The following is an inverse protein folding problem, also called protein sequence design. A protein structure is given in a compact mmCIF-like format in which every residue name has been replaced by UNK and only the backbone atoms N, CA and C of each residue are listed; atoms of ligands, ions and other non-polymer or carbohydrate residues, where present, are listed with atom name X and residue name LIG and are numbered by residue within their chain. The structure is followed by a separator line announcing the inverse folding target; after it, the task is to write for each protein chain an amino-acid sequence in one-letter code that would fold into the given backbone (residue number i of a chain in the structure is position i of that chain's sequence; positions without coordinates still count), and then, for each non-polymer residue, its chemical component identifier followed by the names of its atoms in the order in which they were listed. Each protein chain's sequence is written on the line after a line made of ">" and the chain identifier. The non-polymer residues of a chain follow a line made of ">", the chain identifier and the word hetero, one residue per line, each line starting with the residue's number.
data_IF_675037171031
#
_entry.id   IF_675037171031
#
_cell.length_a   1.000
_cell.length_b   1.000
_cell.length_c   1.000
_cell.angle_alpha   90.00
_cell.angle_beta   90.00
_cell.angle_gamma   90.00
#
_symmetry.space_group_name_H-M   'P 1'
#
loop_
_entity.id
_entity.type
_entity.pdbx_description
1 polymer ?
#
# COMPACT_ATOMS: atom_id res chain seq x y z
N UNK A 1 -40.76 -76.52 22.86
CA UNK A 1 -39.93 -75.77 21.81
C UNK A 1 -38.93 -75.09 23.18
N UNK A 2 -37.82 -76.13 23.16
CA UNK A 2 -36.32 -76.01 23.95
C UNK A 2 -35.34 -76.55 23.78
N UNK A 3 -35.33 -77.33 22.42
CA UNK A 3 -34.69 -78.22 22.50
C UNK A 3 -33.71 -77.79 21.07
N UNK A 4 -33.96 -76.52 20.26
CA UNK A 4 -33.21 -76.06 19.25
C UNK A 4 -32.46 -74.68 19.59
N UNK A 5 -31.91 -74.79 20.68
CA UNK A 5 -31.31 -72.96 21.44
C UNK A 5 -29.99 -74.10 21.58
N UNK A 6 -29.18 -74.96 21.90
CA UNK A 6 -28.19 -75.46 22.30
C UNK A 6 -27.49 -76.10 20.93
N UNK A 7 -27.84 -76.09 20.18
CA UNK A 7 -27.06 -76.72 18.95
C UNK A 7 -26.45 -75.29 18.13
N UNK A 8 -26.62 -73.87 18.04
CA UNK A 8 -26.20 -72.48 17.77
C UNK A 8 -25.03 -71.85 18.60
N UNK A 9 -24.91 -73.03 20.30
CA UNK A 9 -23.82 -72.19 21.20
C UNK A 9 -22.22 -72.65 20.97
N UNK A 10 -22.04 -74.07 20.22
CA UNK A 10 -21.27 -74.91 19.93
C UNK A 10 -20.00 -74.83 18.62
N UNK A 11 -20.43 -73.60 17.83
CA UNK A 11 -20.07 -73.84 16.74
C UNK A 11 -18.81 -72.52 16.69
N UNK A 12 -18.90 -71.44 17.40
CA UNK A 12 -17.82 -70.28 17.63
C UNK A 12 -16.73 -69.85 18.26
N UNK A 13 -16.33 -71.94 18.54
CA UNK A 13 -14.53 -71.78 19.47
C UNK A 13 -13.91 -72.61 18.68
N UNK A 14 -13.88 -72.53 17.67
CA UNK A 14 -12.18 -72.65 16.79
C UNK A 14 -11.60 -71.56 15.86
N UNK A 15 -12.08 -70.56 15.91
CA UNK A 15 -11.21 -69.04 15.02
C UNK A 15 -10.06 -69.29 16.04
N UNK A 16 -8.81 -70.10 15.86
CA UNK A 16 -7.31 -69.69 16.58
C UNK A 16 -6.84 -68.77 15.71
N UNK A 17 -6.87 -67.33 16.03
CA UNK A 17 -5.91 -66.49 15.49
C UNK A 17 -4.48 -66.87 15.60
N UNK A 18 -4.03 -67.49 14.76
CA UNK A 18 -2.82 -67.78 14.11
C UNK A 18 -2.22 -66.33 13.93
N UNK A 19 -2.16 -64.88 14.40
CA UNK A 19 -1.54 -64.01 14.33
C UNK A 19 0.35 -64.29 14.40
N UNK A 20 0.86 -64.77 13.43
CA UNK A 20 1.87 -64.71 12.82
C UNK A 20 1.49 -63.31 12.79
N UNK A 21 2.77 -62.56 13.39
CA UNK A 21 3.08 -60.79 13.28
C UNK A 21 4.00 -60.92 12.31
N UNK A 22 3.67 -60.98 10.92
CA UNK A 22 4.69 -60.61 9.78
C UNK A 22 4.80 -58.93 10.11
N UNK A 23 5.81 -58.90 10.39
CA UNK A 23 6.36 -57.17 10.70
C UNK A 23 6.61 -57.17 9.37
N UNK A 24 5.15 -56.68 8.80
CA UNK A 24 6.03 -55.93 7.38
C UNK A 24 7.07 -55.13 7.44
N UNK A 25 8.33 -55.04 7.14
CA UNK A 25 9.32 -54.54 6.90
C UNK A 25 8.44 -53.41 5.89
N UNK A 26 7.78 -52.22 6.53
CA UNK A 26 7.58 -50.99 5.48
C UNK A 26 8.28 -50.57 5.20
N UNK A 27 9.04 -50.82 4.20
CA UNK A 27 10.07 -49.98 3.93
C UNK A 27 9.22 -49.27 2.36
N UNK A 28 9.37 -48.27 2.43
CA UNK A 28 8.82 -46.92 1.84
C UNK A 28 9.90 -45.97 0.47
N UNK A 29 9.45 -46.21 -0.50
CA UNK A 29 10.59 -45.26 -1.25
C UNK A 29 10.20 -43.71 -1.16
N UNK A 30 8.89 -43.35 -0.47
CA UNK A 30 8.91 -41.96 -0.28
C UNK A 30 9.50 -41.39 0.92
N UNK A 31 10.59 -39.73 -0.36
CA UNK A 31 10.84 -39.06 0.14
C UNK A 31 10.82 -37.86 0.05
N UNK A 32 9.88 -37.34 1.07
CA UNK A 32 9.14 -36.21 1.82
C UNK A 32 9.00 -35.20 2.53
N UNK A 33 9.44 -34.06 2.60
CA UNK A 33 9.42 -33.53 3.60
C UNK A 33 7.77 -32.75 3.63
N UNK A 34 7.01 -33.28 4.79
CA UNK A 34 6.07 -32.89 5.24
C UNK A 34 5.83 -31.64 6.03
N UNK A 35 6.65 -31.01 6.98
CA UNK A 35 6.53 -30.28 7.51
C UNK A 35 7.52 -29.54 8.01
N UNK A 36 7.85 -28.51 7.81
CA UNK A 36 9.08 -27.75 8.74
C UNK A 36 9.15 -26.41 9.07
N UNK A 37 9.48 -25.98 10.51
CA UNK A 37 8.95 -25.03 11.10
C UNK A 37 10.05 -24.23 11.69
N UNK A 38 10.41 -23.27 11.39
CA UNK A 38 11.52 -22.30 12.06
C UNK A 38 10.82 -22.29 13.78
N UNK A 39 12.18 -22.24 14.05
CA UNK A 39 12.65 -21.97 15.85
C UNK A 39 12.71 -20.34 16.50
N UNK A 40 12.93 -20.36 17.28
CA UNK A 40 13.22 -18.89 17.95
C UNK A 40 14.63 -18.45 17.55
N UNK A 41 15.02 -17.46 16.63
CA UNK A 41 15.44 -16.78 16.39
C UNK A 41 16.32 -15.56 17.24
N UNK A 42 17.83 -15.60 16.55
CA UNK A 42 18.50 -14.16 17.24
C UNK A 42 17.71 -12.80 16.06
N UNK A 43 17.79 -11.89 16.57
CA UNK A 43 17.79 -10.27 15.88
C UNK A 43 18.60 -9.30 16.42
N UNK A 44 19.83 -9.17 15.43
CA UNK A 44 20.48 -8.31 15.76
C UNK A 44 20.17 -6.79 15.39
N UNK A 45 19.87 -5.86 16.55
CA UNK A 45 19.73 -4.46 15.65
C UNK A 45 20.81 -3.57 16.77
N UNK A 46 21.11 -1.89 15.58
CA UNK A 46 21.71 -1.35 16.06
C UNK A 46 21.19 0.16 17.23
N UNK A 47 21.71 0.52 17.97
CA UNK A 47 21.30 1.67 18.75
C UNK A 47 22.40 2.08 19.24
N UNK A 48 22.38 4.13 19.60
CA UNK A 48 23.06 4.38 20.39
C UNK A 48 23.43 3.98 21.45
N UNK A 49 24.61 3.77 22.21
CA UNK A 49 24.41 4.34 23.96
C UNK A 49 24.39 5.52 24.05
N UNK A 50 24.56 5.65 25.46
CA UNK A 50 24.47 7.21 26.32
C UNK A 50 25.64 8.08 25.99
N UNK A 51 26.73 6.96 25.42
CA UNK A 51 27.51 7.80 24.83
C UNK A 51 28.19 8.10 23.16
N UNK A 52 26.93 8.16 22.61
CA UNK A 52 26.39 8.26 21.34
C UNK A 52 27.46 7.21 20.30
N UNK A 53 27.91 6.21 21.05
CA UNK A 53 28.40 4.81 20.20
C UNK A 53 27.76 3.90 19.95
N UNK A 54 28.02 3.33 18.34
CA UNK A 54 26.94 2.25 18.22
C UNK A 54 27.23 0.78 19.05
N UNK A 55 25.72 0.74 19.05
CA UNK A 55 25.11 -0.60 20.21
C UNK A 55 24.80 -1.44 19.40
N UNK A 56 24.98 -2.85 19.96
CA UNK A 56 24.02 -3.90 19.41
C UNK A 56 23.65 -4.46 20.22
N UNK A 57 22.27 -4.66 20.06
CA UNK A 57 21.71 -5.81 21.41
C UNK A 57 21.11 -6.92 20.22
N UNK A 58 20.57 -7.76 20.83
CA UNK A 58 19.65 -9.01 20.72
C UNK A 58 18.04 -8.88 20.98
N UNK A 59 17.69 -9.08 19.91
CA UNK A 59 16.10 -9.50 20.12
C UNK A 59 15.86 -10.69 19.99
N UNK A 60 14.91 -11.62 20.14
CA UNK A 60 14.13 -12.76 19.78
C UNK A 60 13.56 -12.46 18.75
N UNK A 61 13.36 -13.33 17.74
CA UNK A 61 12.14 -13.85 16.85
C UNK A 61 11.66 -15.01 16.50
N UNK A 62 10.23 -15.04 16.84
CA UNK A 62 8.98 -16.25 16.96
C UNK A 62 9.37 -16.83 15.02
N UNK A 63 9.94 -18.00 15.40
CA UNK A 63 9.99 -18.11 13.49
C UNK A 63 9.22 -18.46 12.91
N UNK A 64 8.59 -19.31 13.81
CA UNK A 64 7.26 -19.72 13.68
C UNK A 64 6.28 -19.09 12.49
N UNK A 65 5.90 -17.82 13.15
CA UNK A 65 5.27 -16.50 12.69
C UNK A 65 5.78 -16.75 10.96
N UNK A 66 6.99 -16.95 10.63
CA UNK A 66 7.10 -17.27 8.98
C UNK A 66 7.31 -18.53 8.89
N UNK A 67 5.60 -18.77 8.05
CA UNK A 67 5.77 -20.38 7.87
C UNK A 67 6.60 -20.57 6.62
N UNK A 68 7.10 -21.63 6.52
CA UNK A 68 8.11 -22.21 5.17
C UNK A 68 7.13 -23.19 4.30
N UNK A 69 6.70 -22.36 3.13
CA UNK A 69 6.42 -23.03 1.55
C UNK A 69 6.96 -24.49 1.34
N UNK A 70 6.52 -25.72 1.16
CA UNK A 70 7.54 -26.33 0.47
C UNK A 70 6.58 -27.10 -0.68
N UNK A 71 7.23 -26.66 -1.72
CA UNK A 71 7.00 -26.72 -3.26
C UNK A 71 7.89 -28.32 -3.32
N UNK A 72 6.99 -29.39 -3.32
CA UNK A 72 7.02 -30.35 -3.59
C UNK A 72 7.38 -30.77 -5.40
N UNK A 73 7.45 -29.96 -6.17
CA UNK A 73 7.10 -30.10 -7.60
C UNK A 73 8.49 -29.55 -7.90
N UNK A 74 8.79 -28.25 -7.40
CA UNK A 74 10.40 -27.60 -7.70
C UNK A 74 11.13 -28.02 -7.02
N UNK A 75 11.18 -28.86 -6.09
CA UNK A 75 11.66 -29.32 -4.58
C UNK A 75 12.53 -27.71 -3.69
N UNK A 76 11.53 -27.26 -3.51
CA UNK A 76 12.17 -25.69 -2.82
C UNK A 76 11.41 -25.72 -1.49
N UNK A 77 11.84 -25.22 -0.51
CA UNK A 77 11.41 -24.97 0.87
C UNK A 77 11.62 -23.39 1.43
N UNK A 78 10.93 -22.84 1.36
CA UNK A 78 11.12 -21.04 1.59
C UNK A 78 10.44 -20.48 2.55
N UNK A 79 10.24 -19.45 3.60
CA UNK A 79 9.61 -18.54 3.53
C UNK A 79 9.08 -17.44 2.68
N UNK A 80 7.51 -17.55 2.27
CA UNK A 80 6.66 -16.26 1.83
C UNK A 80 7.35 -14.97 2.35
N UNK A 81 6.93 -15.04 3.26
CA UNK A 81 7.48 -13.51 4.04
C UNK A 81 8.71 -13.60 4.91
N UNK A 82 9.30 -12.84 4.24
CA UNK A 82 10.50 -12.68 4.55
C UNK A 82 11.34 -12.62 6.39
N UNK A 83 11.97 -12.85 6.94
CA UNK A 83 12.59 -12.19 8.32
C UNK A 83 12.53 -11.27 7.90
N UNK A 84 12.28 -10.59 9.76
CA UNK A 84 12.70 -8.94 9.49
C UNK A 84 14.34 -8.48 9.24
N UNK A 85 14.81 -7.18 8.80
CA UNK A 85 15.82 -7.22 8.86
C UNK A 85 16.70 -7.62 10.34
N UNK A 86 18.27 -7.75 10.04
CA UNK A 86 19.07 -8.38 11.11
C UNK A 86 18.72 -9.23 12.13
N UNK A 87 17.84 -9.98 11.21
CA UNK A 87 17.58 -11.88 11.82
C UNK A 87 19.41 -12.39 11.47
N UNK A 88 20.13 -13.39 12.42
CA UNK A 88 20.85 -13.76 12.22
C UNK A 88 20.50 -15.22 11.59
N UNK A 89 20.46 -15.11 9.83
CA UNK A 89 20.54 -16.45 9.39
C UNK A 89 21.93 -17.44 9.44
N UNK A 90 22.45 -17.15 9.95
CA UNK A 90 23.94 -17.82 10.02
C UNK A 90 23.90 -18.87 11.58
N UNK A 91 22.60 -18.37 12.35
CA UNK A 91 22.24 -19.65 13.20
C UNK A 91 20.63 -19.41 13.27
N UNK A 92 20.05 -20.59 12.52
CA UNK A 92 19.12 -21.08 12.05
C UNK A 92 18.76 -22.00 12.82
N UNK A 93 17.68 -22.10 14.10
CA UNK A 93 17.05 -23.27 14.67
C UNK A 93 15.86 -23.53 13.72
N UNK A 94 15.52 -24.60 13.80
CA UNK A 94 14.43 -25.51 13.21
C UNK A 94 13.77 -26.00 14.80
N UNK A 95 12.20 -26.26 15.34
CA UNK A 95 11.18 -25.86 16.05
C UNK A 95 10.77 -27.30 15.90
N UNK A 96 10.48 -27.89 14.14
CA UNK A 96 9.84 -28.63 13.76
C UNK A 96 10.07 -29.03 12.75
N UNK A 97 10.28 -30.68 12.33
CA UNK A 97 10.68 -30.86 11.09
C UNK A 97 9.87 -32.23 10.77
N UNK A 98 9.39 -32.70 9.79
CA UNK A 98 8.49 -33.97 9.57
C UNK A 98 8.97 -33.99 7.92
N UNK A 99 9.41 -35.48 8.13
CA UNK A 99 9.51 -36.11 7.08
C UNK A 99 9.04 -37.37 6.74
N UNK A 100 9.05 -38.61 5.63
CA UNK A 100 8.62 -39.83 5.17
C UNK A 100 9.90 -41.19 5.39
N UNK A 101 11.19 -40.19 5.64
CA UNK A 101 12.73 -40.79 6.07
C UNK A 101 13.57 -40.00 6.90
N UNK A 102 14.60 -40.11 6.90
CA UNK A 102 16.38 -39.36 7.32
C UNK A 102 16.32 -38.25 6.47
N UNK A 103 16.37 -37.00 7.19
CA UNK A 103 16.82 -35.59 6.90
C UNK A 103 18.73 -35.14 6.91
N UNK A 104 19.20 -35.41 6.05
CA UNK A 104 20.18 -35.27 5.94
C UNK A 104 20.63 -34.11 5.40
N UNK A 105 21.63 -32.87 5.80
CA UNK A 105 21.83 -32.04 5.14
C UNK A 105 23.28 -31.73 4.57
N UNK A 106 23.32 -30.94 3.25
CA UNK A 106 24.67 -31.03 2.66
C UNK A 106 25.98 -29.74 3.58
N UNK A 107 26.77 -30.08 3.96
CA UNK A 107 27.92 -29.58 4.64
C UNK A 107 28.43 -28.83 3.34
N UNK A 108 29.13 -27.14 3.89
CA UNK A 108 29.37 -26.27 3.37
C UNK A 108 30.63 -26.66 3.18
N UNK A 109 31.57 -27.53 3.90
CA UNK A 109 32.98 -27.60 3.96
C UNK A 109 33.37 -28.52 3.05
N UNK A 110 32.83 -30.43 3.74
CA UNK A 110 33.19 -31.45 2.59
C UNK A 110 32.60 -31.40 1.62
N UNK A 111 31.04 -30.58 1.40
CA UNK A 111 29.78 -31.22 0.21
C UNK A 111 29.20 -32.71 0.82
N UNK A 112 29.79 -33.44 2.08
CA UNK A 112 29.29 -34.49 1.99
C UNK A 112 27.45 -34.31 3.19
N UNK A 113 26.68 -34.99 3.02
CA UNK A 113 25.43 -35.32 3.75
C UNK A 113 25.88 -35.76 5.32
N UNK A 114 25.43 -34.78 5.99
CA UNK A 114 25.29 -35.04 7.38
C UNK A 114 23.88 -35.00 7.84
N UNK A 115 23.82 -36.23 8.91
CA UNK A 115 22.58 -36.27 9.62
C UNK A 115 21.70 -34.70 10.63
N UNK A 116 20.86 -34.29 9.60
CA UNK A 116 19.82 -32.83 9.99
C UNK A 116 19.43 -32.88 11.07
N UNK A 117 19.98 -32.58 12.45
CA UNK A 117 19.77 -32.48 13.96
C UNK A 117 18.92 -31.15 14.17
N UNK A 118 17.76 -31.09 14.34
CA UNK A 118 16.86 -30.09 14.86
C UNK A 118 17.27 -29.08 16.04
N UNK A 119 17.97 -29.66 16.87
CA UNK A 119 18.66 -28.42 17.91
C UNK A 119 19.85 -27.93 18.16
N UNK A 120 20.18 -28.01 16.23
CA UNK A 120 21.43 -27.71 15.64
C UNK A 120 21.40 -25.79 15.11
N UNK A 121 21.71 -25.45 15.26
CA UNK A 121 21.82 -23.99 14.68
C UNK A 121 22.84 -24.17 13.36
N UNK A 122 21.88 -23.66 12.17
CA UNK A 122 22.74 -24.32 10.32
C UNK A 122 22.34 -22.95 9.97
N UNK A 123 23.92 -22.44 9.07
CA UNK A 123 24.03 -21.15 8.35
C UNK A 123 23.20 -21.56 6.88
N UNK A 124 22.29 -21.02 6.96
CA UNK A 124 21.46 -20.14 5.63
C UNK A 124 21.65 -18.96 4.93
N UNK A 125 22.71 -18.57 5.36
CA UNK A 125 23.63 -17.22 4.07
C UNK A 125 23.51 -17.34 2.86
N UNK A 126 23.52 -18.13 2.25
CA UNK A 126 23.22 -19.03 1.12
C UNK A 126 21.65 -19.85 1.34
N UNK A 127 21.15 -20.52 0.18
CA UNK A 127 20.82 -21.46 0.13
C UNK A 127 21.28 -22.43 0.55
N UNK A 128 20.53 -24.04 1.37
CA UNK A 128 20.58 -25.21 1.50
C UNK A 128 20.09 -26.17 0.72
N UNK A 129 21.32 -27.19 0.45
CA UNK A 129 20.54 -28.31 0.38
C UNK A 129 20.54 -29.80 1.13
N UNK A 130 19.09 -29.53 1.28
CA UNK A 130 18.84 -31.21 2.57
C UNK A 130 18.43 -32.22 1.30
N UNK A 131 18.64 -33.39 2.17
CA UNK A 131 18.02 -34.63 1.33
C UNK A 131 17.30 -35.86 2.11
N UNK A 132 16.30 -35.87 1.66
CA UNK A 132 15.36 -37.31 2.28
C UNK A 132 15.92 -38.93 2.13
N UNK A 133 16.37 -39.12 2.80
CA UNK A 133 16.67 -40.43 2.14
C UNK A 133 15.43 -41.06 2.89
N UNK A 134 14.91 -42.08 2.20
CA UNK A 134 13.74 -42.93 1.93
C UNK A 134 13.69 -44.08 2.87
N UNK A 135 12.77 -45.19 3.92
CA UNK A 135 13.41 -45.92 4.31
C UNK A 135 13.52 -47.47 3.38
N UNK A 136 13.41 -47.35 2.29
CA UNK A 136 13.85 -48.18 1.47
C UNK A 136 15.48 -48.74 1.05
N UNK A 137 16.18 -47.50 1.81
CA UNK A 137 17.62 -47.69 2.16
C UNK A 137 18.86 -46.97 -0.01
N UNK A 138 17.27 -47.02 -0.37
CA UNK A 138 17.87 -46.52 -1.73
C UNK A 138 17.20 -45.29 -2.28
N UNK A 139 16.08 -44.76 -1.87
CA UNK A 139 15.84 -43.61 -2.59
C UNK A 139 15.66 -42.30 -2.02
N UNK A 140 15.89 -41.35 -2.50
CA UNK A 140 16.16 -40.24 -2.01
C UNK A 140 15.83 -38.73 -2.75
N UNK A 141 15.21 -37.91 -2.45
CA UNK A 141 15.28 -36.30 -2.98
C UNK A 141 15.35 -35.55 -2.36
N UNK A 142 16.23 -34.27 -3.00
CA UNK A 142 16.47 -33.38 -2.20
C UNK A 142 15.78 -32.17 -2.52
N UNK A 143 15.74 -31.18 -1.63
CA UNK A 143 15.62 -29.78 -1.60
C UNK A 143 16.50 -28.99 -1.18
N UNK A 144 16.16 -27.95 -1.87
CA UNK A 144 16.44 -26.52 -1.91
C UNK A 144 15.84 -25.59 -0.98
N UNK A 145 16.78 -25.29 0.36
CA UNK A 145 16.22 -24.38 1.38
C UNK A 145 16.57 -23.15 1.29
N UNK A 146 15.65 -22.33 1.00
CA UNK A 146 16.32 -20.82 1.28
C UNK A 146 15.04 -20.04 2.41
N UNK A 147 16.20 -19.73 3.30
CA UNK A 147 15.73 -18.80 4.24
C UNK A 147 15.60 -17.60 4.22
N UNK A 148 14.42 -16.45 3.75
CA UNK A 148 14.57 -15.00 3.22
C UNK A 148 14.86 -13.94 4.23
N UNK A 149 15.41 -12.98 4.04
CA UNK A 149 15.17 -12.15 5.42
C UNK A 149 15.51 -10.54 4.58
N UNK A 150 14.93 -9.97 5.28
CA UNK A 150 14.90 -8.50 4.13
C UNK A 150 15.88 -7.79 4.73
N UNK A 151 16.58 -6.94 3.50
CA UNK A 151 17.83 -6.24 3.69
C UNK A 151 17.48 -4.76 4.31
N UNK A 152 16.47 -4.36 4.49
CA UNK A 152 16.23 -2.93 4.43
C UNK A 152 15.30 -3.19 5.60
N UNK A 153 14.96 -1.95 6.46
CA UNK A 153 13.70 -1.75 7.13
C UNK A 153 12.69 -1.10 6.51
N UNK A 154 11.47 -2.16 6.80
CA UNK A 154 10.29 -1.68 6.21
C UNK A 154 9.72 -0.65 6.39
N UNK A 155 9.86 0.31 7.23
CA UNK A 155 9.15 1.46 7.52
C UNK A 155 10.01 2.72 6.97
N UNK A 156 11.26 2.47 6.65
CA UNK A 156 12.26 3.16 6.04
C UNK A 156 11.46 4.13 4.39
N UNK A 157 11.60 5.13 4.62
CA UNK A 157 11.04 6.06 3.54
C UNK A 157 12.74 6.25 2.49
N UNK A 158 12.71 5.80 1.48
CA UNK A 158 13.63 6.50 0.59
C UNK A 158 13.52 7.74 -0.78
N UNK A 159 14.19 8.39 -0.43
CA UNK A 159 13.82 9.57 -1.50
C UNK A 159 15.03 9.64 -2.49
N UNK A 160 14.37 9.50 -3.84
CA UNK A 160 15.54 9.99 -4.70
C UNK A 160 14.91 10.90 -5.25
N UNK A 161 15.91 12.11 -5.98
CA UNK A 161 15.85 13.70 -6.82
C UNK A 161 16.34 12.74 -8.05
N UNK A 162 14.98 12.95 -8.71
CA UNK A 162 14.68 11.93 -10.17
C UNK A 162 15.44 13.40 -11.08
N UNK A 163 15.13 14.50 -10.84
CA UNK A 163 15.17 15.65 -11.48
C UNK A 163 15.33 17.26 -11.14
N UNK A 164 15.94 17.81 -11.59
CA UNK A 164 16.69 19.42 -10.97
C UNK A 164 16.80 20.31 -12.28
N UNK A 165 16.44 22.06 -12.00
CA UNK A 165 16.62 22.49 -12.77
C UNK A 165 15.46 22.55 -14.18
N UNK A 166 14.65 21.34 -13.96
CA UNK A 166 13.65 21.79 -15.31
C UNK A 166 13.04 22.67 -16.11
N UNK A 167 13.22 23.08 -16.64
CA UNK A 167 13.02 24.87 -17.47
C UNK A 167 11.29 24.82 -17.51
N UNK A 168 11.09 23.64 -17.58
CA UNK A 168 9.55 23.44 -18.29
C UNK A 168 8.71 24.29 -16.78
N UNK A 169 9.40 24.09 -15.86
CA UNK A 169 8.48 24.19 -14.29
C UNK A 169 9.17 25.47 -13.84
N UNK A 170 10.00 26.46 -14.46
CA UNK A 170 10.56 27.74 -14.15
C UNK A 170 9.47 28.97 -13.60
N UNK A 171 8.43 28.81 -14.71
CA UNK A 171 7.31 30.30 -14.77
C UNK A 171 6.07 29.09 -14.39
N UNK A 172 5.89 28.15 -13.91
CA UNK A 172 4.41 27.72 -13.18
C UNK A 172 4.57 27.77 -11.93
N UNK A 173 3.31 27.76 -11.48
CA UNK A 173 2.38 28.53 -10.45
C UNK A 173 1.49 27.80 -9.95
N UNK A 174 1.03 27.59 -8.60
CA UNK A 174 -0.61 26.81 -8.24
C UNK A 174 -0.60 25.01 -8.60
N UNK A 175 0.54 24.77 -8.95
CA UNK A 175 0.77 23.32 -8.97
C UNK A 175 -0.46 22.43 -8.80
N UNK A 176 -1.04 21.60 -9.15
CA UNK A 176 -2.03 20.31 -9.36
C UNK A 176 -1.43 18.87 -9.44
N UNK A 177 -1.08 17.92 -8.49
CA UNK A 177 -0.82 16.76 -10.13
C UNK A 177 -1.78 15.34 -9.31
N UNK A 178 -1.88 14.87 -10.81
CA UNK A 178 -2.51 13.63 -10.80
C UNK A 178 -1.83 12.29 -11.32
N UNK A 179 -1.41 10.98 -10.96
CA UNK A 179 -0.63 10.22 -11.67
C UNK A 179 -2.45 9.65 -11.80
N UNK A 180 -2.26 9.13 -13.78
CA UNK A 180 -3.18 8.33 -14.50
C UNK A 180 -2.62 7.02 -15.11
N UNK A 181 -2.27 5.81 -14.25
CA UNK A 181 -1.60 4.71 -14.79
C UNK A 181 -0.25 4.68 -14.82
N UNK A 182 0.52 4.39 -15.88
CA UNK A 182 2.03 5.53 -16.06
C UNK A 182 2.30 6.81 -16.08
N UNK A 183 1.22 7.42 -16.26
CA UNK A 183 1.21 9.07 -16.89
C UNK A 183 1.28 9.49 -15.22
N UNK A 184 2.46 11.07 -15.31
CA UNK A 184 2.04 11.48 -14.02
C UNK A 184 1.62 13.34 -15.04
N UNK A 185 0.83 13.59 -14.61
CA UNK A 185 -0.04 15.15 -14.87
C UNK A 185 0.51 15.85 -13.88
N UNK A 186 1.28 17.31 -13.97
CA UNK A 186 1.65 17.98 -13.56
C UNK A 186 0.33 19.58 -13.98
N UNK A 187 -0.85 20.12 -13.55
CA UNK A 187 -1.59 20.91 -13.64
C UNK A 187 -1.06 22.51 -13.21
N UNK A 188 -0.79 23.34 -13.71
CA UNK A 188 -0.66 24.54 -13.16
C UNK A 188 -0.57 26.03 -13.92
N UNK A 189 -0.45 27.36 -13.66
CA UNK A 189 -0.25 28.86 -14.05
C UNK A 189 0.82 28.97 -14.71
N UNK A 190 0.78 29.33 -16.13
CA UNK A 190 1.99 30.47 -16.44
C UNK A 190 1.51 31.99 -17.05
N UNK A 191 1.71 32.55 -15.71
CA UNK A 191 1.33 33.83 -16.07
C UNK A 191 -0.49 33.32 -14.97
N UNK A 192 -1.24 33.80 -16.35
CA UNK A 192 -2.74 33.51 -15.84
C UNK A 192 -2.82 32.16 -17.25
N UNK A 193 -2.26 31.66 -18.06
CA UNK A 193 -2.55 30.52 -18.89
C UNK A 193 -2.59 29.23 -18.29
N UNK A 194 -3.46 28.73 -18.25
CA UNK A 194 -3.30 27.15 -17.32
C UNK A 194 -2.39 26.05 -18.25
N UNK A 195 -2.16 25.51 -18.24
CA UNK A 195 -0.91 24.14 -18.92
C UNK A 195 -0.81 22.89 -17.41
N UNK A 196 -0.38 21.91 -18.63
CA UNK A 196 -0.08 20.94 -17.79
C UNK A 196 0.94 20.40 -18.63
N UNK A 197 1.93 19.66 -17.71
CA UNK A 197 3.24 19.28 -18.06
C UNK A 197 2.94 17.79 -17.71
N UNK A 198 2.82 16.90 -18.73
CA UNK A 198 3.58 15.02 -18.32
C UNK A 198 4.49 14.64 -18.67
N UNK A 199 5.08 13.72 -17.57
CA UNK A 199 5.84 12.82 -18.08
C UNK A 199 5.47 11.26 -17.60
N UNK A 200 6.21 10.43 -18.37
CA UNK A 200 6.13 8.62 -17.97
C UNK A 200 6.66 8.55 -16.32
N UNK A 201 5.96 7.89 -15.38
CA UNK A 201 6.71 7.50 -14.21
C UNK A 201 7.58 6.59 -13.92
N UNK A 202 8.24 5.62 -15.54
CA UNK A 202 9.34 5.48 -15.57
C UNK A 202 10.23 6.20 -16.22
N UNK A 203 10.50 7.34 -16.32
CA UNK A 203 11.15 8.28 -16.98
C UNK A 203 10.57 9.80 -16.19
N UNK A 204 10.97 9.86 -14.87
CA UNK A 204 9.65 10.81 -14.29
C UNK A 204 10.72 12.44 -14.44
N UNK A 205 12.23 12.67 -14.75
CA UNK A 205 13.00 13.54 -15.20
C UNK A 205 12.34 14.33 -17.02
N UNK A 206 11.57 13.61 -17.58
CA UNK A 206 11.56 13.92 -18.79
C UNK A 206 9.77 14.63 -19.35
N UNK A 207 9.96 15.78 -18.99
CA UNK A 207 8.04 16.41 -19.05
C UNK A 207 8.04 16.96 -20.79
N UNK A 208 6.59 16.91 -20.81
CA UNK A 208 6.06 17.29 -21.80
C UNK A 208 5.05 18.67 -21.55
N UNK A 209 5.52 19.47 -22.22
CA UNK A 209 4.68 21.14 -21.69
C UNK A 209 3.04 21.14 -22.94
N UNK A 210 1.93 21.16 -22.42
CA UNK A 210 0.96 21.57 -23.40
C UNK A 210 0.29 22.45 -22.77
N UNK A 211 0.15 23.77 -23.68
CA UNK A 211 -1.19 24.78 -23.56
C UNK A 211 -2.36 23.90 -23.08
N UNK A 212 -3.27 24.36 -22.01
CA UNK A 212 -4.95 23.72 -22.37
C UNK A 212 -6.11 24.50 -22.51
N UNK A 213 -6.77 24.42 -23.59
CA UNK A 213 -7.59 25.09 -24.24
C UNK A 213 -9.21 24.32 -23.39
N UNK A 214 -10.23 25.18 -22.66
CA UNK A 214 -9.87 26.75 -22.72
C UNK A 214 -8.80 27.47 -21.90
N UNK A 215 -8.59 28.46 -21.99
CA UNK A 215 -7.63 29.30 -21.19
C UNK A 215 -8.28 29.62 -20.16
N UNK A 216 -9.30 29.67 -19.64
CA UNK A 216 -9.93 29.82 -18.25
C UNK A 216 -10.27 28.65 -17.27
N UNK A 217 -9.54 27.59 -18.01
CA UNK A 217 -9.51 25.80 -17.05
C UNK A 217 -8.51 26.49 -15.72
N UNK A 218 -9.63 26.32 -14.50
CA UNK A 218 -8.87 25.75 -13.04
C UNK A 218 -7.86 25.11 -13.20
N UNK A 219 -6.81 25.17 -13.66
CA UNK A 219 -6.08 23.94 -13.42
C UNK A 219 -5.57 23.12 -11.79
N UNK A 220 -5.71 24.09 -10.46
CA UNK A 220 -6.50 22.95 -9.39
C UNK A 220 -7.41 22.04 -9.44
N UNK A 221 -8.89 22.97 -9.73
CA UNK A 221 -10.13 21.83 -9.71
C UNK A 221 -9.91 20.30 -10.55
N UNK A 222 -8.63 20.11 -11.32
CA UNK A 222 -8.95 18.94 -12.35
C UNK A 222 -8.81 17.22 -11.41
N UNK A 223 -9.77 17.09 -11.14
CA UNK A 223 -9.91 15.23 -10.71
C UNK A 223 -9.72 14.36 -12.06
N UNK A 224 -9.62 13.04 -11.39
CA UNK A 224 -10.21 11.94 -12.46
C UNK A 224 -11.29 11.20 -11.92
N UNK A 225 -12.29 10.93 -13.10
CA UNK A 225 -13.51 9.96 -12.84
C UNK A 225 -13.48 9.17 -13.82
N UNK A 226 -13.57 7.91 -13.66
CA UNK A 226 -13.08 6.72 -14.50
C UNK A 226 -12.32 6.96 -15.54
N UNK A 227 -12.19 7.01 -16.69
CA UNK A 227 -11.63 7.16 -17.86
C UNK A 227 -11.11 8.80 -18.78
N UNK A 228 -12.25 9.46 -17.86
CA UNK A 228 -12.44 10.83 -17.62
C UNK A 228 -11.50 12.15 -16.91
N UNK A 229 -10.77 13.05 -17.61
CA UNK A 229 -11.01 14.15 -16.53
C UNK A 229 -11.71 14.97 -16.35
N UNK A 230 -11.92 15.68 -15.14
CA UNK A 230 -13.25 16.71 -15.21
C UNK A 230 -12.88 18.18 -14.07
N UNK A 231 -13.02 19.09 -14.84
CA UNK A 231 -12.50 20.63 -14.23
C UNK A 231 -13.23 21.33 -14.50
N UNK A 232 -13.52 22.89 -13.56
CA UNK A 232 -13.86 23.81 -14.18
C UNK A 232 -13.69 24.79 -14.55
N UNK A 233 -14.22 25.52 -15.73
CA UNK A 233 -13.60 27.07 -16.58
C UNK A 233 -14.81 27.63 -16.40
N UNK A 234 -13.94 28.83 -15.72
CA UNK A 234 -15.38 30.30 -14.95
C UNK A 234 -16.66 29.17 -14.45
N UNK A 235 -16.66 28.93 -13.56
CA UNK A 235 -17.11 27.96 -12.67
C UNK A 235 -18.60 27.04 -13.40
N UNK A 236 -17.51 26.81 -14.28
CA UNK A 236 -18.56 25.26 -15.49
C UNK A 236 -18.07 24.27 -15.37
N UNK A 237 -18.41 23.12 -15.48
CA UNK A 237 -17.96 21.54 -15.43
C UNK A 237 -17.56 21.14 -16.61
N UNK A 238 -15.96 21.06 -16.95
CA UNK A 238 -15.68 21.02 -18.06
C UNK A 238 -15.09 19.16 -18.11
N UNK A 239 -14.76 18.68 -19.24
CA UNK A 239 -14.59 17.17 -19.11
C UNK A 239 -13.30 17.28 -20.75
N UNK A 240 -12.46 16.11 -20.24
CA UNK A 240 -11.09 15.64 -21.19
C UNK A 240 -11.09 14.18 -20.93
N UNK A 241 -10.70 13.68 -22.14
CA UNK A 241 -10.22 12.37 -22.21
C UNK A 241 -8.43 12.18 -21.98
N UNK A 242 -7.76 13.62 -22.33
CA UNK A 242 -6.51 13.88 -22.73
C UNK A 242 -5.91 14.63 -21.53
N UNK A 243 -6.43 15.47 -20.95
CA UNK A 243 -6.62 16.36 -19.86
C UNK A 243 -5.83 17.91 -20.06
N UNK A 244 -5.92 17.91 -21.56
CA UNK A 244 -5.40 18.77 -22.60
C UNK A 244 -6.05 19.97 -23.50
N UNK A 245 -7.12 18.81 -24.09
CA UNK A 245 -8.74 19.14 -24.47
C UNK A 245 -9.99 19.31 -24.20
N UNK A 246 -10.77 20.91 -23.42
CA UNK A 246 -11.52 20.58 -22.65
C UNK A 246 -12.75 20.76 -23.22
N UNK A 247 -14.18 20.15 -23.33
CA UNK A 247 -15.52 20.64 -23.51
C UNK A 247 -16.21 20.44 -22.21
N UNK A 248 -16.92 21.51 -22.83
CA UNK A 248 -18.13 21.81 -21.91
C UNK A 248 -18.95 20.51 -21.50
N UNK A 249 -19.16 20.07 -20.00
CA UNK A 249 -20.48 19.23 -19.52
C UNK A 249 -21.39 19.87 -19.65
N UNK A 250 -22.88 19.28 -20.58
CA UNK A 250 -24.08 20.07 -20.57
C UNK A 250 -24.81 19.56 -19.11
N UNK A 251 -24.60 20.16 -18.37
CA UNK A 251 -25.78 19.82 -17.02
C UNK A 251 -27.20 20.02 -17.48
N UNK A 252 -28.00 19.34 -17.13
CA UNK A 252 -29.39 19.05 -16.94
C UNK A 252 -30.05 19.18 -15.81
N UNK A 253 -29.95 19.18 -14.74
CA UNK A 253 -30.28 19.46 -13.24
C UNK A 253 -29.36 20.05 -12.76
N UNK A 254 -29.58 20.39 -11.46
CA UNK A 254 -29.20 20.82 -10.26
C UNK A 254 -28.15 22.10 -10.30
N UNK A 255 -26.95 22.70 -9.32
CA UNK A 255 -26.45 24.08 -9.84
C UNK A 255 -25.84 24.47 -11.19
N UNK A 256 -26.00 25.45 -11.24
CA UNK A 256 -25.51 25.76 -12.76
C UNK A 256 -23.85 26.17 -12.69
N UNK A 257 -23.22 26.61 -11.47
CA UNK A 257 -21.84 27.19 -10.70
C UNK A 257 -21.37 26.49 -9.82
N UNK A 258 -20.55 25.59 -9.73
CA UNK A 258 -19.56 25.50 -8.91
C UNK A 258 -18.33 26.31 -8.49
N UNK A 259 -17.55 25.38 -7.12
CA UNK A 259 -16.59 26.36 -6.14
C UNK A 259 -15.48 25.98 -6.32
N UNK A 260 -15.60 24.62 -6.80
CA UNK A 260 -14.75 23.49 -6.25
C UNK A 260 -15.02 22.06 -6.42
N UNK A 261 -14.32 21.64 -7.61
CA UNK A 261 -14.69 19.82 -7.41
C UNK A 261 -13.26 19.19 -6.27
N UNK A 262 -14.43 18.86 -4.72
CA UNK A 262 -13.61 18.16 -4.11
C UNK A 262 -13.27 16.41 -3.93
N UNK A 263 -13.67 15.94 -5.48
CA UNK A 263 -13.41 14.75 -5.57
C UNK A 263 -13.96 13.87 -6.05
N UNK A 264 -13.57 12.69 -6.64
CA UNK A 264 -13.98 12.16 -7.53
C UNK A 264 -13.68 10.09 -7.19
N UNK A 265 -15.31 9.18 -6.96
CA UNK A 265 -14.73 7.80 -6.31
C UNK A 265 -15.47 7.12 -7.83
N UNK A 266 -15.55 5.83 -7.59
CA UNK A 266 -16.27 4.66 -8.66
C UNK A 266 -17.45 5.41 -9.35
N UNK A 267 -18.59 5.65 -8.41
CA UNK A 267 -19.76 6.24 -8.90
C UNK A 267 -20.14 7.90 -9.13
N UNK A 268 -19.30 8.44 -7.78
CA UNK A 268 -19.97 9.56 -7.76
C UNK A 268 -18.77 11.09 -7.36
N UNK A 269 -19.34 12.11 -8.56
CA UNK A 269 -18.40 13.01 -8.38
C UNK A 269 -18.78 14.01 -8.02
N UNK A 270 -17.94 14.65 -6.73
CA UNK A 270 -18.32 15.37 -5.65
C UNK A 270 -17.84 17.13 -5.81
N UNK A 271 -18.53 17.84 -5.87
CA UNK A 271 -18.16 19.60 -5.99
C UNK A 271 -19.03 19.90 -4.64
N UNK A 272 -18.30 21.28 -4.51
CA UNK A 272 -18.68 22.80 -3.57
C UNK A 272 -19.58 23.15 -4.79
N UNK A 273 -20.73 23.98 -4.48
CA UNK A 273 -21.40 25.17 -4.75
C UNK A 273 -22.13 25.94 -4.12
N UNK A 274 -21.22 26.69 -4.24
CA UNK A 274 -21.66 28.19 -3.33
C UNK A 274 -21.65 27.26 -1.49
N UNK A 275 -22.47 27.37 -0.52
CA UNK A 275 -22.27 27.28 0.86
C UNK A 275 -23.00 25.74 0.49
N UNK A 276 -23.22 24.82 -0.05
CA UNK A 276 -23.87 23.08 -0.67
C UNK A 276 -22.44 22.35 -0.81
N UNK A 277 -22.67 21.19 -0.99
CA UNK A 277 -21.88 19.70 -0.95
C UNK A 277 -22.75 19.20 -1.66
N UNK A 278 -22.74 18.85 -3.13
CA UNK A 278 -23.04 18.32 -4.50
C UNK A 278 -22.73 17.26 -4.65
N UNK A 279 -23.46 15.77 -5.55
CA UNK A 279 -22.67 15.17 -6.04
C UNK A 279 -23.70 14.74 -6.92
N UNK A 280 -22.83 13.97 -8.07
CA UNK A 280 -23.19 13.66 -9.50
C UNK A 280 -23.16 11.84 -9.50
N UNK A 281 -23.87 11.37 -10.03
CA UNK A 281 -23.37 9.72 -10.28
C UNK A 281 -23.51 9.14 -11.82
N UNK A 282 -23.82 10.44 -12.67
CA UNK A 282 -24.02 10.39 -14.04
C UNK A 282 -22.44 11.47 -15.09
N UNK A 283 -21.73 11.64 -14.14
CA UNK A 283 -20.85 12.57 -15.29
C UNK A 283 -20.91 13.78 -14.85
N UNK A 284 -21.49 14.12 -13.86
CA UNK A 284 -21.92 15.69 -13.87
C UNK A 284 -22.91 15.85 -15.16
N UNK A 285 -23.76 15.44 -15.16
CA UNK A 285 -25.11 15.64 -16.26
C UNK A 285 -25.98 16.11 -14.99
N UNK A 286 -26.18 15.34 -14.44
CA UNK A 286 -27.24 15.93 -13.04
C UNK A 286 -26.56 16.22 -11.68
N UNK A 287 -26.88 16.80 -10.32
CA UNK A 287 -26.52 17.22 -9.38
C UNK A 287 -27.34 17.09 -8.30
N UNK A 288 -27.08 17.00 -7.60
CA UNK A 288 -28.10 16.35 -5.75
C UNK A 288 -27.42 17.39 -5.03
N UNK A 289 -28.11 18.13 -4.30
CA UNK A 289 -27.06 18.82 -2.97
C UNK A 289 -27.41 17.70 -1.79
N UNK A 290 -26.27 17.39 -1.07
CA UNK A 290 -25.93 16.73 0.39
C UNK A 290 -26.71 17.02 1.18
N UNK A 291 -27.03 16.11 2.11
CA UNK A 291 -27.49 16.23 3.31
C UNK A 291 -25.93 16.67 4.14
N UNK A 292 -25.92 17.65 4.70
CA UNK A 292 -25.44 17.55 6.02
C UNK A 292 -25.61 17.62 7.54
N UNK A 293 -25.06 17.12 8.48
CA UNK A 293 -25.65 16.45 9.71
C UNK A 293 -25.53 17.77 11.00
N UNK A 294 -24.85 19.44 10.29
CA UNK A 294 -24.76 20.16 10.76
C UNK A 294 -24.69 21.88 10.29
N UNK A 295 -24.94 22.74 10.98
CA UNK A 295 -24.88 24.21 9.84
C UNK A 295 -23.18 24.46 10.24
N UNK A 296 -22.28 23.27 10.43
CA UNK A 296 -20.72 24.11 10.40
C UNK A 296 -20.52 24.44 9.17
N UNK A 297 -19.22 25.03 8.96
CA UNK A 297 -18.79 26.05 8.03
C UNK A 297 -18.55 25.27 7.39
N UNK A 298 -18.59 25.22 5.88
CA UNK A 298 -17.44 24.45 4.74
C UNK A 298 -16.46 24.97 4.27
N UNK A 299 -15.01 24.51 4.37
CA UNK A 299 -13.55 24.84 3.91
C UNK A 299 -13.72 25.81 2.61
N UNK A 300 -14.38 26.97 2.38
CA UNK A 300 -14.52 27.45 1.28
C UNK A 300 -13.70 28.67 1.36
N UNK A 301 -12.22 28.97 2.24
CA UNK A 301 -11.04 29.43 1.74
C UNK A 301 -10.10 28.79 0.96
N UNK A 302 -9.87 27.90 1.61
CA UNK A 302 -9.02 26.82 1.39
C UNK A 302 -9.38 25.17 1.17
N UNK A 303 -9.63 24.20 -0.04
CA UNK A 303 -9.42 23.08 0.88
C UNK A 303 -8.66 21.96 -0.29
N UNK A 304 -9.13 20.86 0.19
CA UNK A 304 -8.89 19.82 -0.67
C UNK A 304 -9.89 18.58 -0.67
N UNK A 305 -10.44 17.50 -1.36
CA UNK A 305 -11.12 16.45 -1.53
C UNK A 305 -10.34 15.18 -1.98
N UNK A 306 -10.73 14.34 -1.45
CA UNK A 306 -10.59 13.16 -1.59
C UNK A 306 -11.61 11.73 -1.56
N UNK A 307 -11.83 11.23 -2.73
CA UNK A 307 -12.39 9.43 -2.07
C UNK A 307 -11.68 8.65 -2.31
N UNK A 308 -11.88 7.66 -1.72
CA UNK A 308 -10.61 6.56 -1.63
C UNK A 308 -11.64 5.23 -1.38
N UNK A 309 -11.44 4.17 -1.24
CA UNK A 309 -12.13 2.94 -1.33
C UNK A 309 -11.99 2.52 0.31
N UNK A 310 -13.20 2.09 1.38
CA UNK A 310 -13.01 2.23 2.16
C UNK A 310 -12.24 0.72 2.70
N UNK A 311 -11.54 0.58 4.26
CA UNK A 311 -10.91 -0.29 4.22
C UNK A 311 -11.90 -0.85 5.42
N UNK A 312 -13.13 -0.99 5.89
CA UNK A 312 -14.30 -1.90 6.30
C UNK A 312 -14.93 -2.68 5.53
N UNK A 313 -15.44 -2.32 4.52
CA UNK A 313 -16.04 -2.73 3.52
C UNK A 313 -15.61 -2.28 2.11
N UNK A 314 -15.72 -3.14 1.08
CA UNK A 314 -15.68 -2.98 -0.24
C UNK A 314 -16.91 -2.50 -1.34
N UNK A 315 -18.12 -2.42 -0.40
CA UNK A 315 -19.06 -2.01 -0.57
C UNK A 315 -19.18 -0.26 -0.50
N UNK A 316 -18.52 0.12 0.03
CA UNK A 316 -18.53 1.97 0.61
C UNK A 316 -16.77 2.43 -0.25
N UNK A 317 -17.10 3.85 -0.36
CA UNK A 317 -15.88 4.45 -0.60
C UNK A 317 -16.13 5.68 0.72
N UNK A 318 -14.59 6.38 1.14
CA UNK A 318 -14.82 7.37 2.00
C UNK A 318 -14.56 8.80 1.03
N UNK A 319 -15.66 9.73 1.64
CA UNK A 319 -15.55 10.88 0.70
C UNK A 319 -15.13 12.01 1.96
N UNK A 320 -13.56 12.44 1.68
CA UNK A 320 -13.06 13.70 2.85
C UNK A 320 -13.15 14.86 1.90
N UNK A 321 -13.63 15.59 3.06
CA UNK A 321 -13.74 17.30 2.53
C UNK A 321 -12.67 17.60 3.24
N UNK A 322 -11.70 18.40 3.27
CA UNK A 322 -11.04 19.47 4.52
C UNK A 322 -10.46 20.68 3.85
N UNK A 323 -10.16 21.59 5.03
CA UNK A 323 -9.59 23.03 4.74
C UNK A 323 -9.62 23.91 5.68
N UNK A 324 -9.55 25.81 5.42
CA UNK A 324 -9.73 26.31 6.23
C UNK A 324 -11.22 27.13 5.85
N UNK A 325 -11.65 27.45 7.20
CA UNK A 325 -12.64 28.94 6.93
C UNK A 325 -12.03 29.69 8.00
N UNK A 326 -11.84 30.96 6.68
CA UNK A 326 -10.97 31.95 7.99
C UNK A 326 -9.61 31.33 8.07
N UNK A 327 -8.98 31.22 9.51
CA UNK A 327 -8.00 30.07 10.00
C UNK A 327 -8.34 29.11 10.68
N UNK A 328 -9.61 28.59 10.53
CA UNK A 328 -10.32 27.53 11.65
C UNK A 328 -10.40 26.38 10.43
N UNK A 329 -9.65 25.60 10.98
CA UNK A 329 -9.85 24.11 10.18
C UNK A 329 -11.05 23.46 10.67
N UNK A 330 -11.33 22.95 9.13
CA UNK A 330 -12.67 22.24 9.15
C UNK A 330 -12.04 20.71 7.87
N UNK A 331 -13.21 20.09 8.74
CA UNK A 331 -13.25 18.81 7.94
C UNK A 331 -14.92 17.92 8.17
N UNK A 332 -15.24 17.59 7.15
CA UNK A 332 -16.35 16.79 6.60
C UNK A 332 -15.62 15.41 6.10
N UNK A 333 -16.66 14.27 6.61
CA UNK A 333 -16.37 13.08 6.17
C UNK A 333 -17.90 12.25 5.14
N UNK A 334 -18.09 11.59 4.08
CA UNK A 334 -18.68 10.54 4.06
C UNK A 334 -18.97 9.81 3.79
N UNK A 335 -19.48 8.52 4.15
CA UNK A 335 -19.67 7.17 3.50
C UNK A 335 -20.27 7.04 2.49
N UNK A 336 -19.82 6.58 0.80
CA UNK A 336 -20.44 6.40 -0.39
C UNK A 336 -20.85 4.96 -0.79
N UNK A 337 -22.31 5.00 -0.37
CA UNK A 337 -22.62 3.75 -0.95
C UNK A 337 -22.91 2.97 -2.10
N UNK A 338 -21.85 2.07 -2.79
CA UNK A 338 -21.99 1.61 -4.08
C UNK A 338 -22.49 0.30 -4.06
N UNK A 339 -23.08 -0.04 -3.32
CA UNK A 339 -24.08 -1.61 -3.60
C UNK A 339 -25.51 -1.20 -4.01
N UNK A 340 -26.32 -0.14 -3.31
CA UNK A 340 -27.70 0.41 -3.51
C UNK A 340 -27.58 2.00 -3.81
N UNK A 341 -29.11 2.23 -3.29
CA UNK A 341 -28.83 3.65 -3.05
C UNK A 341 -28.26 4.38 -1.86
N UNK A 342 -27.37 5.22 -2.43
CA UNK A 342 -27.00 6.29 -1.72
C UNK A 342 -27.66 7.08 -0.69
N UNK A 343 -27.74 7.10 0.43
CA UNK A 343 -28.38 7.95 1.39
C UNK A 343 -27.80 8.44 2.52
N UNK A 344 -26.29 8.35 2.70
CA UNK A 344 -25.84 8.93 3.52
C UNK A 344 -25.44 10.21 3.28
N UNK A 345 -25.62 10.58 4.10
CA UNK A 345 -25.07 12.28 4.23
C UNK A 345 -23.86 12.67 5.09
N UNK A 346 -22.97 13.93 4.73
CA UNK A 346 -21.57 14.46 5.06
C UNK A 346 -21.86 14.88 6.89
N UNK A 347 -21.11 14.23 7.45
CA UNK A 347 -21.08 14.21 8.73
C UNK A 347 -19.44 15.61 8.98
N UNK A 348 -19.91 16.65 10.32
CA UNK A 348 -18.82 17.42 10.55
C UNK A 348 -17.80 16.77 11.58
N UNK A 349 -16.65 16.76 11.29
CA UNK A 349 -15.84 16.47 12.50
C UNK A 349 -15.26 17.71 13.18
N UNK A 350 -15.44 18.08 14.22
CA UNK A 350 -14.83 19.42 14.85
C UNK A 350 -13.56 19.19 15.31
N UNK A 351 -12.54 19.99 14.64
CA UNK A 351 -11.25 20.09 14.96
C UNK A 351 -10.94 21.35 15.47
N UNK A 352 -9.60 21.30 16.03
CA UNK A 352 -9.50 22.28 17.23
C UNK A 352 -8.14 22.41 16.84
N UNK A 353 -7.49 24.06 16.47
CA UNK A 353 -6.67 24.61 16.02
C UNK A 353 -5.33 24.57 16.40
N UNK A 354 -5.71 24.57 17.58
CA UNK A 354 -4.78 24.51 19.45
C UNK A 354 -4.07 22.82 19.40
N UNK A 355 -5.07 22.13 18.75
CA UNK A 355 -4.17 20.17 18.97
C UNK A 355 -3.05 20.03 18.40
N UNK A 356 -2.64 19.36 19.14
CA UNK A 356 -1.15 18.93 18.61
C UNK A 356 -1.17 17.89 17.38
N UNK A 357 -0.85 18.28 16.47
CA UNK A 357 -1.40 17.13 15.25
C UNK A 357 -2.73 18.52 14.39
N UNK A 358 -3.31 19.23 14.56
CA UNK A 358 -3.87 19.89 13.32
C UNK A 358 -3.47 20.55 12.25
N UNK A 359 -4.64 20.03 11.53
CA UNK A 359 -4.34 20.30 9.94
C UNK A 359 -3.30 21.71 9.68
N UNK A 360 -2.39 21.67 8.71
CA UNK A 360 -1.06 22.64 8.98
C UNK A 360 -2.06 23.48 8.09
N UNK A 361 -1.44 25.14 8.43
CA UNK A 361 -2.11 26.21 7.61
C UNK A 361 -0.92 26.15 6.16
N UNK A 362 -1.94 26.04 5.43
CA UNK A 362 -0.92 25.74 3.89
C UNK A 362 -2.10 26.52 3.01
N UNK A 363 -1.73 27.33 1.84
CA UNK A 363 -2.21 26.83 0.59
C UNK A 363 -1.66 25.95 -0.50
N UNK A 364 -2.63 26.40 -1.13
CA UNK A 364 -3.22 25.10 -2.61
C UNK A 364 -2.71 23.72 -2.17
N UNK A 365 -3.73 23.14 -1.33
CA UNK A 365 -3.85 21.85 -0.77
C UNK A 365 -4.09 20.91 -1.68
N UNK A 366 -3.41 20.10 -1.66
CA UNK A 366 -3.24 18.96 -2.38
C UNK A 366 -3.33 17.31 -1.35
N UNK A 367 -4.30 16.42 -1.57
CA UNK A 367 -4.75 15.38 -1.37
C UNK A 367 -4.05 13.73 -1.88
N UNK A 368 -3.67 13.54 -1.53
CA UNK A 368 -3.18 11.94 -1.64
C UNK A 368 -3.87 10.71 -1.24
N UNK A 369 -3.98 9.42 -1.70
CA UNK A 369 -3.82 8.10 -0.55
C UNK A 369 -2.62 7.57 -0.54
N UNK A 370 -2.17 7.48 0.66
CA UNK A 370 -0.56 7.20 0.33
C UNK A 370 -0.31 6.11 1.48
N UNK A 371 -0.24 4.56 1.54
CA UNK A 371 -0.08 3.47 2.79
C UNK A 371 -1.80 3.29 3.59
N UNK A 372 -2.31 3.36 3.30
CA UNK A 372 -3.75 3.14 4.42
C UNK A 372 -4.13 4.77 5.04
N UNK A 373 -3.11 5.95 4.87
CA UNK A 373 -3.11 7.18 5.53
C UNK A 373 -3.67 8.41 4.61
N UNK A 374 -4.24 9.54 4.69
CA UNK A 374 -4.18 10.65 4.04
C UNK A 374 -2.84 11.21 3.54
N UNK A 375 -2.25 11.71 2.68
CA UNK A 375 -0.83 12.31 2.50
C UNK A 375 -1.62 13.79 1.90
N UNK A 376 -1.13 14.88 2.60
CA UNK A 376 -1.22 16.06 2.30
C UNK A 376 -0.47 16.55 2.47
N UNK A 377 0.21 17.97 1.33
CA UNK A 377 0.75 18.84 1.22
C UNK A 377 0.20 19.95 0.59
N UNK A 378 0.96 21.36 0.86
CA UNK A 378 0.64 22.37 0.31
C UNK A 378 1.52 23.42 -0.22
N UNK A 379 1.57 24.71 -0.20
CA UNK A 379 2.24 25.64 -0.11
C UNK A 379 2.02 25.99 1.34
N UNK A 380 3.21 27.01 1.58
CA UNK A 380 3.47 27.92 2.72
C UNK A 380 2.98 29.65 2.27
N UNK A 381 2.84 30.94 2.81
CA UNK A 381 2.39 31.79 2.00
C UNK A 381 3.52 32.66 1.17
N UNK A 382 5.10 32.39 0.97
CA UNK A 382 5.72 32.08 0.13
C UNK A 382 5.90 31.35 -1.20
N UNK A 383 4.97 30.94 -0.97
CA UNK A 383 5.02 29.40 -1.81
C UNK A 383 5.64 28.42 -2.42
N UNK A 384 6.99 28.38 -0.71
CA UNK A 384 7.76 27.16 -0.81
C UNK A 384 6.79 26.19 -0.13
N UNK A 385 7.35 25.31 -0.37
CA UNK A 385 6.71 23.32 -0.37
C UNK A 385 6.42 23.69 1.21
N UNK A 386 5.39 23.17 1.72
CA UNK A 386 4.95 22.99 2.73
C UNK A 386 5.05 21.95 3.68
N UNK A 387 6.07 21.05 2.99
CA UNK A 387 6.27 19.53 3.47
C UNK A 387 5.00 18.37 3.44
N UNK A 388 5.23 16.97 3.98
CA UNK A 388 4.24 16.31 3.34
C UNK A 388 4.11 15.70 4.92
N UNK A 389 2.22 15.50 5.20
CA UNK A 389 1.73 15.21 6.60
C UNK A 389 0.93 14.23 5.90
N UNK A 390 0.80 13.23 7.12
CA UNK A 390 0.04 11.91 6.82
C UNK A 390 -0.80 12.09 8.04
N UNK A 391 -2.36 11.48 8.18
CA UNK A 391 -3.11 11.02 8.77
C UNK A 391 -3.87 9.79 8.53
N UNK A 392 -3.79 9.24 9.67
CA UNK A 392 -4.18 7.83 9.80
C UNK A 392 -6.17 7.64 10.63
N UNK A 393 -6.47 9.05 10.30
CA UNK A 393 -7.99 8.90 11.41
C UNK A 393 -8.58 9.72 10.37
N UNK A 394 -8.12 9.72 8.80
CA UNK A 394 -9.20 10.19 7.60
C UNK A 394 -9.21 11.79 8.05
N UNK A 395 -8.13 12.52 8.37
CA UNK A 395 -7.91 14.34 8.43
C UNK A 395 -7.68 14.71 9.91
N UNK A 396 -8.28 13.65 10.72
CA UNK A 396 -8.43 14.39 11.69
C UNK A 396 -7.54 14.57 13.05
N UNK A 397 -6.07 13.89 12.67
CA UNK A 397 -5.01 14.03 12.90
C UNK A 397 -3.95 14.48 12.01
N UNK A 398 -2.75 15.10 12.28
CA UNK A 398 -1.75 15.21 10.97
C UNK A 398 -0.65 15.34 11.45
N UNK A 399 0.74 14.39 10.84
CA UNK A 399 2.05 13.85 11.56
C UNK A 399 2.80 13.84 10.36
N UNK A 400 4.03 14.74 10.45
CA UNK A 400 4.78 15.61 9.38
C UNK A 400 6.05 14.25 9.43
N UNK A 401 6.69 13.84 10.55
CA UNK A 401 7.85 12.85 10.83
C UNK A 401 7.43 11.67 10.39
N UNK A 402 6.96 10.99 10.06
CA UNK A 402 6.56 9.35 9.30
C UNK A 402 7.86 9.33 7.87
N UNK A 403 7.35 10.62 7.05
CA UNK A 403 7.99 10.11 5.84
C UNK A 403 9.22 10.90 5.08
N UNK A 404 10.01 11.32 6.89
CA UNK A 404 11.30 12.21 6.22
C UNK A 404 11.54 13.04 4.87
N UNK A 405 10.82 13.95 5.01
CA UNK A 405 10.69 14.74 3.54
C UNK A 405 11.94 15.28 3.29
N UNK A 406 12.26 15.01 1.88
CA UNK A 406 13.53 15.78 1.40
C UNK A 406 13.78 17.35 1.53
N UNK A 407 15.03 17.55 1.71
CA UNK A 407 14.98 19.07 1.93
C UNK A 407 15.01 19.55 0.38
N UNK A 408 13.84 20.60 0.02
CA UNK A 408 12.94 21.25 -0.54
C UNK A 408 13.78 22.77 -0.37
N UNK A 409 14.47 23.14 -1.38
CA UNK A 409 14.86 24.28 -1.42
C UNK A 409 14.26 25.50 -2.81
N UNK A 410 13.78 26.84 -3.28
CA UNK A 410 13.37 26.95 -3.80
C UNK A 410 12.64 26.87 -4.79
N UNK A 411 11.12 26.30 -3.84
CA UNK A 411 10.35 26.11 -4.77
C UNK A 411 9.33 27.20 -5.10
N UNK A 412 8.80 27.52 -6.10
CA UNK A 412 7.59 28.43 -5.79
C UNK A 412 6.55 28.12 -5.96
N UNK A 413 5.70 26.78 -5.82
CA UNK A 413 5.17 26.32 -6.08
C UNK A 413 5.40 24.28 -6.19
N UNK A 414 4.77 24.19 -5.43
CA UNK A 414 4.90 22.48 -4.78
C UNK A 414 3.76 21.25 -4.73
N UNK A 415 3.43 20.27 -5.53
CA UNK A 415 2.32 19.80 -5.34
C UNK A 415 3.21 17.81 -5.34
N UNK A 416 1.58 17.17 -4.86
CA UNK A 416 2.25 15.65 -4.55
C UNK A 416 1.10 14.66 -5.34
N UNK A 417 1.35 13.80 -6.00
CA UNK A 417 0.88 12.72 -6.26
C UNK A 417 1.63 11.63 -5.75
N UNK A 418 0.47 10.45 -6.00
CA UNK A 418 0.77 8.82 -6.04
C UNK A 418 0.56 7.41 -6.57
N UNK A 419 1.38 6.62 -7.32
CA UNK A 419 1.21 5.87 -8.59
C UNK A 419 1.04 4.73 -8.37
N UNK A 420 0.56 3.52 -8.91
CA UNK A 420 -0.12 2.65 -8.39
C UNK A 420 1.09 1.30 -7.74
N UNK A 421 2.26 1.84 -8.20
CA UNK A 421 3.66 1.08 -6.98
C UNK A 421 3.66 1.75 -5.83
N UNK A 422 2.96 2.54 -5.17
CA UNK A 422 2.93 3.30 -4.25
C UNK A 422 4.18 4.19 -4.03
N UNK A 423 5.19 4.64 -5.52
CA UNK A 423 5.56 5.74 -5.08
C UNK A 423 5.00 7.49 -4.84
N UNK A 424 5.72 7.70 -4.25
CA UNK A 424 5.30 9.40 -3.44
C UNK A 424 6.26 10.66 -4.33
N UNK A 425 5.32 11.34 -5.55
CA UNK A 425 6.03 12.43 -6.62
C UNK A 425 5.90 13.46 -6.23
N UNK A 426 7.07 14.29 -5.79
CA UNK A 426 7.36 15.51 -5.23
C UNK A 426 7.24 16.05 -6.13
N UNK A 427 7.02 17.37 -6.96
CA UNK A 427 6.64 17.76 -8.05
C UNK A 427 6.97 19.21 -7.44
N UNK A 428 8.12 20.39 -7.94
CA UNK A 428 8.40 21.87 -7.65
C UNK A 428 8.94 22.70 -8.45
N UNK A 429 7.79 23.27 -8.98
CA UNK A 429 8.13 24.31 -10.02
C UNK A 429 8.94 25.44 -9.00
N UNK A 430 9.52 26.77 -10.09
CA UNK A 430 10.79 27.67 -9.54
C UNK A 430 11.95 26.30 -10.04
N UNK A 431 12.31 25.46 -8.73
CA UNK A 431 13.42 24.63 -8.92
C UNK A 431 13.73 24.12 -9.70
N UNK A 432 12.17 23.50 -10.17
CA UNK A 432 12.32 22.44 -11.53
C UNK A 432 12.80 20.98 -10.56
N UNK A 433 12.85 21.07 -9.43
CA UNK A 433 13.05 19.59 -9.03
C UNK A 433 11.95 18.28 -8.80
N UNK A 434 11.45 17.04 -9.57
CA UNK A 434 10.80 16.05 -9.50
C UNK A 434 11.64 14.90 -8.43
N UNK A 435 11.16 14.84 -7.02
CA UNK A 435 11.48 13.67 -5.83
C UNK A 435 10.65 12.31 -6.48
N UNK A 436 11.36 11.33 -5.95
CA UNK A 436 10.54 10.87 -6.16
C UNK A 436 10.39 9.34 -4.75
N UNK A 437 9.85 9.19 -3.96
CA UNK A 437 10.13 8.22 -2.63
C UNK A 437 9.03 7.08 -2.22
N UNK A 438 9.35 6.10 -1.67
CA UNK A 438 8.48 5.12 -1.12
C UNK A 438 9.27 4.91 -0.10
N UNK A 439 7.92 4.00 1.12
CA UNK A 439 8.43 3.37 2.19
C UNK A 439 8.67 1.96 1.99
N UNK A 440 9.79 1.22 1.96
CA UNK A 440 10.40 0.05 1.40
C UNK A 440 9.18 -1.20 1.36
N UNK A 441 8.63 -1.27 2.32
CA UNK A 441 7.48 -2.41 2.69
C UNK A 441 6.39 -2.38 1.32
N UNK A 442 6.36 -0.89 0.95
CA UNK A 442 5.41 -1.10 0.05
C UNK A 442 5.92 -1.39 -1.56
N UNK A 443 7.27 -1.29 -1.77
CA UNK A 443 7.72 -2.13 -2.73
C UNK A 443 7.83 -3.67 -3.06
N UNK A 444 7.52 -4.45 -1.49
CA UNK A 444 7.92 -5.59 -1.34
C UNK A 444 7.38 -6.51 -2.18
N UNK A 445 7.55 -7.57 -2.64
CA UNK A 445 7.23 -8.33 -3.47
C UNK A 445 5.89 -9.88 -2.93
N UNK A 446 4.83 -9.30 -2.69
CA UNK A 446 4.45 -10.61 -2.68
C UNK A 446 4.05 -11.92 -3.50
N UNK A 447 5.08 -12.94 -2.62
CA UNK A 447 4.93 -14.19 -3.51
C UNK A 447 3.95 -15.30 -3.44
N UNK A 448 3.02 -14.64 -2.90
CA UNK A 448 1.86 -15.62 -3.08
C UNK A 448 1.34 -15.50 -4.27
N UNK A 449 1.98 -15.05 -4.90
CA UNK A 449 1.18 -15.13 -6.74
C UNK A 449 1.66 -16.36 -6.90
N UNK A 450 2.63 -17.09 -6.44
CA UNK A 450 3.13 -18.32 -7.03
C UNK A 450 2.69 -19.23 -7.63
N UNK A 451 1.27 -19.79 -6.77
CA UNK A 451 0.32 -20.64 -6.62
C UNK A 451 -0.97 -20.08 -7.01
N UNK A 452 -1.16 -18.95 -8.09
CA UNK A 452 -2.40 -18.94 -8.51
C UNK A 452 -2.16 -19.09 -10.13
#
# INVERSE_FOLDING_TARGET
>A
MALMLSALLMLMANVGCNTKSEVEDLTSGACLVKAMTLGTLNRHLHTLSRSGRDSIYTVKVTGSLYPLTIDQVNQRIFNVDSLPVGTDVKKIVFSGLTATGSVAIQSKVTGKDTLLNQKDSIDFSTPRIITVYATDGVSNRKYQVDIRVHKEWGDSMIWQRTASGLSAFSSVRQLHALTVESTLYAFGLEGTMPVVLTANTASPQQWTRHAITPATLDAHSVVRHGNRFFALASNQLMTSTDGINWNPVNSTGGPNSFTQLVGSGTKHLLALSGASLVSSTDGGKTWTADALDSSAPLPLDENAGLVFASTVSKNYEKAVVLGLRGNEPVLWQRDLDLSGTDTFGWINFPLDAHRRGHLPTLQNYTLARYDDALLLTGEKNDGSFGGLYLSRDNGYTWLQKELKTPAISGATSATVTVDAQNYIYIICAGSGEVWRGRINRLGWKNEDTLFK
#
